data_IF_333357196544
#
_entry.id   IF_333357196544
#
_cell.length_a   1.000
_cell.length_b   1.000
_cell.length_c   1.000
_cell.angle_alpha   90.00
_cell.angle_beta   90.00
_cell.angle_gamma   90.00
#
_symmetry.space_group_name_H-M   'P 1'
#
loop_
_entity.id
_entity.type
_entity.pdbx_description
1 polymer ?
#
# COMPACT_ATOMS: atom_id res chain seq x y z
N UNK A 1 18.93 -12.35 -5.11
CA UNK A 1 18.99 -11.67 -4.22
C UNK A 1 18.76 -10.33 -4.10
N UNK A 2 19.92 -9.89 -4.55
CA UNK A 2 19.99 -8.08 -4.94
C UNK A 2 18.71 -7.76 -5.64
N UNK A 3 18.00 -8.62 -6.66
CA UNK A 3 17.00 -8.37 -7.32
C UNK A 3 15.23 -8.24 -6.28
N UNK A 4 15.35 -8.82 -5.64
CA UNK A 4 14.20 -9.17 -4.42
C UNK A 4 14.48 -8.10 -3.53
N UNK A 5 15.23 -7.51 -3.36
CA UNK A 5 15.34 -6.43 -1.96
C UNK A 5 15.21 -5.10 -2.92
N UNK A 6 16.01 -4.78 -4.32
CA UNK A 6 15.46 -3.63 -4.62
C UNK A 6 13.94 -3.80 -4.64
N UNK A 7 13.19 -4.90 -5.46
CA UNK A 7 11.72 -5.05 -5.78
C UNK A 7 10.85 -4.25 -4.21
N UNK A 8 11.65 -5.46 -3.00
CA UNK A 8 10.69 -5.03 -1.59
C UNK A 8 11.25 -3.61 -1.29
N UNK A 9 12.41 -2.82 -1.86
CA UNK A 9 12.47 -1.67 -1.22
C UNK A 9 11.87 -0.53 -1.90
N UNK A 10 11.63 -0.84 -3.29
CA UNK A 10 11.14 -0.08 -4.23
C UNK A 10 9.48 -0.11 -3.86
N UNK A 11 8.61 -1.00 -4.17
CA UNK A 11 7.69 -0.94 -3.09
C UNK A 11 7.52 -0.84 -1.93
N UNK A 12 7.98 -0.50 -0.80
CA UNK A 12 8.17 -0.35 0.60
C UNK A 12 7.76 1.39 0.10
N UNK A 13 8.92 1.82 -0.59
CA UNK A 13 9.17 3.03 -1.18
C UNK A 13 7.83 4.24 -1.51
N UNK A 14 7.26 3.21 -2.61
CA UNK A 14 5.94 3.63 -3.67
C UNK A 14 4.75 3.75 -2.43
N UNK A 15 4.76 2.51 -1.40
CA UNK A 15 3.38 2.46 -0.65
C UNK A 15 3.72 3.80 0.24
N UNK A 16 4.56 4.17 1.14
CA UNK A 16 4.84 5.17 1.82
C UNK A 16 4.51 6.22 0.97
N UNK A 17 4.86 6.76 0.07
CA UNK A 17 4.51 7.61 -0.99
C UNK A 17 3.30 7.86 -1.08
N UNK A 18 2.78 6.93 -1.70
CA UNK A 18 1.06 6.52 -1.36
C UNK A 18 0.42 7.11 -0.45
N UNK A 19 0.62 6.42 0.59
CA UNK A 19 0.07 6.74 2.21
C UNK A 19 0.05 8.13 2.77
N UNK A 20 1.57 9.08 2.67
CA UNK A 20 1.53 10.09 2.84
C UNK A 20 0.65 10.84 1.99
N UNK A 21 0.05 11.02 0.32
CA UNK A 21 -0.82 11.93 -0.43
C UNK A 21 -1.98 11.38 0.00
N UNK A 22 -2.70 10.34 0.28
CA UNK A 22 -3.64 10.18 0.58
C UNK A 22 -4.25 10.11 1.80
N UNK A 23 -3.08 9.78 3.10
CA UNK A 23 -3.85 10.27 4.47
C UNK A 23 -4.89 11.07 4.84
N UNK A 24 -4.73 12.64 4.22
CA UNK A 24 -5.64 13.26 4.89
C UNK A 24 -7.07 12.82 4.43
N UNK A 25 -6.98 12.62 2.97
CA UNK A 25 -8.02 12.38 1.93
C UNK A 25 -8.74 11.04 2.86
N UNK A 26 -8.01 10.22 3.42
CA UNK A 26 -8.75 8.92 3.56
C UNK A 26 -9.73 9.27 5.19
N UNK A 27 -9.49 10.01 5.46
CA UNK A 27 -10.13 10.78 6.98
C UNK A 27 -11.50 11.63 6.75
N UNK A 28 -11.73 12.05 5.62
CA UNK A 28 -12.75 12.88 4.96
C UNK A 28 -14.09 12.59 5.35
N UNK A 29 -14.79 12.81 6.13
CA UNK A 29 -16.17 12.42 6.25
C UNK A 29 -17.31 12.78 5.00
N UNK A 30 -17.58 13.30 4.57
CA UNK A 30 -18.23 13.05 3.33
C UNK A 30 -17.55 12.81 2.09
N UNK A 31 -16.57 11.83 1.94
CA UNK A 31 -16.26 11.26 0.80
C UNK A 31 -15.52 9.84 1.21
N UNK A 32 -15.36 9.51 2.76
CA UNK A 32 -14.58 8.37 2.84
C UNK A 32 -14.34 7.13 2.78
N UNK A 33 -15.51 6.82 1.99
CA UNK A 33 -16.03 5.42 0.91
C UNK A 33 -14.85 5.68 0.03
N UNK A 34 -15.05 6.57 -0.86
CA UNK A 34 -14.98 6.39 -2.13
C UNK A 34 -13.28 6.98 -1.78
N UNK A 35 -12.88 7.44 -1.42
CA UNK A 35 -11.77 7.84 -1.05
C UNK A 35 -10.77 6.67 -0.79
N UNK A 36 -11.57 5.86 0.31
CA UNK A 36 -11.16 4.30 0.45
C UNK A 36 -10.51 3.46 -0.69
N UNK A 37 -12.03 3.30 -1.35
CA UNK A 37 -11.73 2.45 -2.48
C UNK A 37 -11.07 3.45 -3.58
N UNK A 38 -10.69 4.38 -4.22
CA UNK A 38 -9.98 4.76 -4.50
C UNK A 38 -8.07 4.69 -4.32
N UNK A 39 -7.98 4.85 -3.33
CA UNK A 39 -6.68 4.52 -2.50
C UNK A 39 -6.15 3.27 -2.79
N UNK A 40 -7.26 2.44 -2.62
CA UNK A 40 -6.91 0.98 -1.97
C UNK A 40 -6.19 0.12 -3.95
N UNK A 41 -7.42 0.82 -4.85
CA UNK A 41 -7.23 0.52 -6.05
C UNK A 41 -5.77 1.10 -6.52
N UNK A 42 -5.66 2.08 -6.37
CA UNK A 42 -4.32 2.86 -6.76
C UNK A 42 -3.10 2.32 -6.14
N UNK A 43 -3.09 1.92 -4.90
CA UNK A 43 -2.25 0.82 -4.60
C UNK A 43 -2.53 -0.45 -4.66
N UNK A 44 -3.18 -1.21 -5.02
CA UNK A 44 -3.03 -2.66 -5.89
C UNK A 44 -2.53 -2.34 -7.24
N UNK A 45 -3.26 -1.52 -7.84
CA UNK A 45 -2.46 -0.88 -9.60
C UNK A 45 -0.91 -0.56 -9.24
N UNK A 46 -0.42 0.41 -7.91
CA UNK A 46 1.05 -0.12 -8.24
C UNK A 46 1.66 -1.00 -7.90
N UNK A 47 1.01 -1.85 -7.24
CA UNK A 47 1.94 -3.22 -6.41
C UNK A 47 2.11 -3.84 -8.11
N UNK A 48 0.46 -4.18 -8.32
CA UNK A 48 0.47 -5.06 -9.73
C UNK A 48 1.84 -4.51 -10.98
N UNK A 49 1.32 -3.32 -11.21
CA UNK A 49 2.25 -2.99 -12.20
C UNK A 49 3.94 -2.76 -11.87
N UNK A 50 4.42 -2.59 -10.75
CA UNK A 50 5.71 -3.16 -9.93
C UNK A 50 5.93 -4.55 -9.71
N UNK A 51 5.24 -5.31 -9.27
CA UNK A 51 5.05 -6.97 -9.63
C UNK A 51 5.83 -7.15 -10.82
N UNK A 52 4.57 -7.13 -11.64
CA UNK A 52 4.90 -7.30 -13.22
C UNK A 52 5.97 -7.00 -13.86
N UNK A 53 6.47 -5.80 -13.80
CA UNK A 53 8.06 -5.31 -14.39
C UNK A 53 8.40 -6.14 -14.17
N UNK A 54 9.06 -6.32 -12.73
CA UNK A 54 10.33 -7.60 -11.88
C UNK A 54 10.02 -9.31 -12.83
N UNK A 55 8.74 -9.55 -13.09
CA UNK A 55 8.34 -10.86 -13.32
C UNK A 55 8.66 -10.64 -14.64
N UNK A 56 8.47 -9.89 -15.24
CA UNK A 56 9.01 -9.51 -16.72
C UNK A 56 10.33 -9.84 -16.66
N UNK A 57 10.79 -8.97 -16.25
CA UNK A 57 12.81 -9.05 -16.23
C UNK A 57 13.28 -9.88 -15.64
N UNK A 58 12.88 -10.46 -14.66
CA UNK A 58 13.32 -11.88 -13.94
C UNK A 58 12.44 -12.98 -14.07
N UNK A 59 12.00 -13.54 -15.19
CA UNK A 59 10.80 -14.75 -14.81
C UNK A 59 11.03 -15.89 -14.22
N UNK A 60 12.17 -16.61 -13.75
CA UNK A 60 12.91 -17.52 -12.81
C UNK A 60 12.44 -16.78 -11.79
N UNK A 61 12.32 -16.00 -10.98
CA UNK A 61 11.97 -15.03 -9.53
C UNK A 61 10.58 -14.58 -9.53
N UNK A 62 9.62 -14.89 -10.43
CA UNK A 62 8.47 -14.87 -10.37
C UNK A 62 7.68 -14.93 -9.00
N UNK A 63 7.88 -16.17 -8.97
CA UNK A 63 6.95 -16.23 -7.84
C UNK A 63 7.15 -16.09 -6.45
N UNK A 64 8.75 -15.21 -6.34
CA UNK A 64 9.24 -14.76 -5.15
C UNK A 64 8.32 -13.03 -5.02
N UNK A 65 9.04 -12.18 -6.70
CA UNK A 65 8.07 -11.47 -6.49
C UNK A 65 6.68 -10.94 -5.90
N UNK A 66 6.32 -12.06 -6.82
CA UNK A 66 4.29 -12.20 -6.29
C UNK A 66 4.43 -12.43 -5.15
N UNK A 67 5.18 -13.24 -4.10
CA UNK A 67 4.81 -13.59 -2.63
C UNK A 67 5.13 -12.40 -2.23
N UNK A 68 6.67 -11.58 -2.04
CA UNK A 68 7.22 -10.54 -1.79
C UNK A 68 5.61 -9.07 -1.90
N UNK A 69 5.48 -8.99 -3.09
CA UNK A 69 4.26 -7.94 -3.16
C UNK A 69 3.37 -8.11 -2.32
N UNK A 70 2.84 -9.09 -2.35
CA UNK A 70 1.59 -9.63 -1.41
C UNK A 70 1.93 -9.77 -0.15
N UNK A 71 2.73 -10.11 0.48
CA UNK A 71 3.27 -9.72 1.86
C UNK A 71 3.45 -8.69 2.52
N UNK A 72 4.19 -7.57 1.41
CA UNK A 72 4.21 -6.13 1.65
C UNK A 72 2.95 -5.54 1.79
N UNK A 73 1.94 -5.39 0.71
CA UNK A 73 0.10 -5.48 0.67
C UNK A 73 -0.08 -5.58 1.98
N UNK A 74 -0.28 -6.91 2.29
CA UNK A 74 -1.05 -7.07 3.68
C UNK A 74 -0.61 -6.30 5.19
N UNK A 75 1.11 -6.26 5.35
CA UNK A 75 1.77 -5.59 6.33
C UNK A 75 0.99 -4.05 6.23
N UNK A 76 1.29 -3.43 4.93
CA UNK A 76 1.16 -1.93 4.81
C UNK A 76 -0.52 -2.19 4.87
N UNK A 77 -1.23 -2.51 4.51
CA UNK A 77 -3.05 -2.85 4.72
C UNK A 77 -3.27 -2.86 6.73
N UNK A 78 -2.64 -3.76 6.91
CA UNK A 78 -2.48 -3.43 8.24
C UNK A 78 -2.70 -2.38 9.43
N UNK A 79 -1.21 -2.03 8.83
CA UNK A 79 -0.87 -0.63 9.47
C UNK A 79 -1.48 0.56 9.19
N UNK A 80 -1.44 0.57 7.78
CA UNK A 80 -3.23 2.12 7.40
C UNK A 80 -4.87 1.68 8.23
N UNK A 81 -5.10 0.21 8.33
CA UNK A 81 -5.90 0.67 9.44
C UNK A 81 -5.66 0.65 10.44
N UNK A 82 -4.79 0.49 11.86
CA UNK A 82 -4.40 0.80 13.00
C UNK A 82 -4.00 2.49 12.77
N UNK A 83 -3.89 3.04 11.88
CA UNK A 83 -3.54 4.14 11.90
C UNK A 83 -4.62 5.26 11.66
N UNK A 84 -5.86 4.40 10.71
CA UNK A 84 -7.01 5.28 10.71
C UNK A 84 -8.24 4.92 11.97
N UNK A 85 -7.94 3.89 12.40
CA UNK A 85 -8.61 3.17 13.68
C UNK A 85 -8.28 4.22 14.75
N UNK A 86 -6.93 4.66 15.15
CA UNK A 86 -6.09 5.39 16.25
C UNK A 86 -7.25 6.99 15.97
N UNK A 87 -7.01 7.64 14.85
CA UNK A 87 -7.14 8.69 14.29
C UNK A 87 -8.46 8.69 14.47
N UNK A 88 -9.39 7.68 13.79
CA UNK A 88 -10.71 8.09 14.28
C UNK A 88 -10.99 8.10 16.15
N UNK A 89 -10.61 7.23 16.65
CA UNK A 89 -10.69 7.22 18.33
C UNK A 89 -10.23 8.19 18.95
N UNK A 90 -8.78 9.24 18.62
CA UNK A 90 -8.59 10.65 18.90
C UNK A 90 -9.91 11.63 18.50
N UNK A 91 -10.48 11.48 17.50
CA UNK A 91 -11.53 12.38 17.02
C UNK A 91 -12.93 12.33 17.90
N UNK A 92 -13.12 11.17 18.23
CA UNK A 92 -14.17 10.95 19.19
C UNK A 92 -13.62 11.28 20.61
N UNK A 93 -13.05 11.34 21.19
CA UNK A 93 -12.21 11.51 22.15
C UNK A 93 -12.02 13.24 22.44
N UNK A 94 -11.76 13.95 21.22
CA UNK A 94 -11.94 15.45 21.65
C UNK A 94 -12.92 16.15 21.03
N UNK A 95 -14.36 15.61 20.69
CA UNK A 95 -15.56 15.69 20.49
C UNK A 95 -16.28 15.52 22.13
#
# INVERSE_FOLDING_TARGET
>A
MILLTIHCCILALLLVIMHRLFIDQLISENTYIANQIRYFLSKTTILFATTFFFCFFSPINSTKFILSSLGIFIVFHFIEALIIQNKLDMKESNG
#
